data_IF_828168340427
#
_entry.id   IF_828168340427
#
_cell.length_a   1.000
_cell.length_b   1.000
_cell.length_c   1.000
_cell.angle_alpha   90.00
_cell.angle_beta   90.00
_cell.angle_gamma   90.00
#
_symmetry.space_group_name_H-M   'P 1'
#
loop_
_entity.id
_entity.type
_entity.pdbx_description
1 polymer ?
#
# COMPACT_ATOMS: atom_id res chain seq x y z
N UNK A 1 8.46 -18.91 -9.36
CA UNK A 1 7.70 -18.11 -8.29
C UNK A 1 8.12 -18.78 -6.74
N UNK A 2 7.78 -17.95 -5.71
CA UNK A 2 8.39 -17.84 -4.55
C UNK A 2 8.02 -19.09 -3.86
N UNK A 3 6.85 -20.16 -4.07
CA UNK A 3 6.75 -20.94 -3.91
C UNK A 3 7.74 -22.92 -4.05
N UNK A 4 8.37 -21.89 -5.72
CA UNK A 4 8.96 -23.24 -5.99
C UNK A 4 10.75 -23.07 -5.90
N UNK A 5 11.11 -21.33 -5.08
CA UNK A 5 12.38 -21.39 -5.01
C UNK A 5 12.18 -21.33 -3.52
N UNK A 6 11.37 -21.18 -2.34
CA UNK A 6 11.46 -21.35 -1.01
C UNK A 6 9.97 -21.36 -0.94
N UNK A 7 10.01 -22.48 -0.41
CA UNK A 7 8.39 -23.26 -0.04
C UNK A 7 8.37 -22.99 1.36
N UNK A 8 8.91 -22.83 2.54
CA UNK A 8 9.36 -22.97 3.78
C UNK A 8 9.13 -21.46 4.03
N UNK A 9 10.16 -20.81 3.86
CA UNK A 9 10.16 -19.04 3.62
C UNK A 9 8.30 -18.43 3.48
N UNK A 10 8.14 -19.03 2.44
CA UNK A 10 6.46 -18.81 2.22
C UNK A 10 5.57 -19.21 3.12
N UNK A 11 5.65 -20.42 3.33
CA UNK A 11 4.98 -20.51 4.72
C UNK A 11 4.92 -19.97 6.24
N UNK A 12 5.96 -19.95 6.39
CA UNK A 12 6.46 -19.08 7.38
C UNK A 12 6.20 -17.22 7.77
N UNK A 13 6.14 -17.29 6.43
CA UNK A 13 5.79 -15.07 6.04
C UNK A 13 4.41 -15.61 5.95
N UNK A 14 3.51 -16.28 5.65
CA UNK A 14 1.99 -16.62 6.04
C UNK A 14 1.30 -16.95 7.26
N UNK A 15 2.02 -17.43 7.69
CA UNK A 15 1.75 -17.72 9.48
C UNK A 15 2.01 -16.09 10.07
N UNK A 16 2.97 -15.78 9.52
CA UNK A 16 2.84 -14.00 9.91
C UNK A 16 2.19 -12.97 10.06
N UNK A 17 1.44 -13.65 8.27
CA UNK A 17 0.72 -12.46 7.52
C UNK A 17 -0.41 -11.83 8.83
N UNK A 18 -0.06 -10.80 9.40
CA UNK A 18 -1.63 -10.24 10.11
C UNK A 18 -2.28 -9.85 8.73
N UNK A 19 -3.34 -10.17 9.67
CA UNK A 19 -5.22 -10.16 8.73
C UNK A 19 -5.48 -8.95 8.20
N UNK A 20 -5.00 -8.35 6.80
CA UNK A 20 -6.12 -7.43 6.34
C UNK A 20 -6.67 -6.90 6.76
N UNK A 21 -7.16 -5.85 7.94
CA UNK A 21 -8.25 -5.44 8.40
C UNK A 21 -8.61 -5.15 7.18
N UNK A 22 -10.12 -4.94 7.03
CA UNK A 22 -10.74 -3.93 5.97
C UNK A 22 -10.74 -2.50 6.37
N UNK A 23 -10.01 -1.73 5.16
CA UNK A 23 -10.32 -0.33 5.59
C UNK A 23 -11.39 0.62 5.07
N UNK A 24 -11.95 1.01 5.66
CA UNK A 24 -13.09 2.00 5.39
C UNK A 24 -13.54 3.46 6.27
N UNK A 25 -13.06 3.95 5.36
CA UNK A 25 -14.09 5.71 6.04
C UNK A 25 -15.17 5.68 5.69
N UNK A 26 -15.80 5.91 6.81
CA UNK A 26 -17.57 6.35 6.88
C UNK A 26 -18.20 7.42 5.68
N UNK A 27 -17.35 8.47 5.37
CA UNK A 27 -18.12 9.36 4.54
C UNK A 27 -17.01 10.03 3.93
N UNK A 28 -17.54 10.55 2.36
CA UNK A 28 -16.44 11.03 1.62
C UNK A 28 -16.10 12.38 2.05
N UNK A 29 -14.54 12.69 1.67
CA UNK A 29 -14.17 14.08 2.13
C UNK A 29 -13.51 14.05 3.69
N UNK A 30 -14.13 13.27 4.48
CA UNK A 30 -13.70 12.72 6.03
C UNK A 30 -12.29 12.74 6.24
N UNK A 31 -11.55 11.70 5.35
CA UNK A 31 -9.84 11.12 5.50
C UNK A 31 -9.39 11.60 4.29
N UNK A 32 -7.99 12.34 3.71
CA UNK A 32 -7.45 12.62 2.63
C UNK A 32 -5.99 11.87 2.95
N UNK A 33 -5.80 11.08 1.90
CA UNK A 33 -4.43 10.37 1.67
C UNK A 33 -3.95 11.38 1.43
N UNK A 34 -1.94 11.28 1.29
CA UNK A 34 -1.00 11.74 0.62
C UNK A 34 0.12 11.11 0.81
N UNK A 35 0.58 10.63 -0.48
CA UNK A 35 1.78 9.76 -0.60
C UNK A 35 3.09 10.61 -1.84
N UNK A 36 3.84 10.14 -1.35
CA UNK A 36 4.81 10.57 -2.06
C UNK A 36 6.06 9.88 -3.46
N UNK A 37 5.57 10.08 -4.21
CA UNK A 37 6.40 8.54 -5.17
C UNK A 37 8.01 9.36 -5.45
N UNK A 38 8.89 8.68 -5.32
CA UNK A 38 10.49 9.37 -4.86
C UNK A 38 11.17 8.47 -5.60
N UNK A 39 11.07 7.69 -6.52
CA UNK A 39 11.74 6.84 -7.78
C UNK A 39 12.78 7.79 -8.30
N UNK A 40 12.31 8.87 -8.73
CA UNK A 40 12.54 9.76 -9.63
C UNK A 40 13.69 11.04 -9.20
N UNK A 41 13.62 10.77 -7.33
CA UNK A 41 14.75 11.85 -6.13
C UNK A 41 15.71 12.52 -6.80
N UNK A 42 16.56 11.25 -7.48
CA UNK A 42 17.76 11.46 -8.27
C UNK A 42 17.89 12.56 -8.66
N UNK A 43 16.77 12.66 -9.73
CA UNK A 43 16.57 13.75 -10.77
C UNK A 43 16.11 14.75 -10.29
N UNK A 44 15.90 15.39 -9.05
CA UNK A 44 15.54 16.14 -8.21
C UNK A 44 13.34 16.44 -8.45
N UNK A 45 12.98 15.04 -9.10
CA UNK A 45 11.67 15.26 -8.82
C UNK A 45 10.96 14.12 -7.70
N UNK A 46 9.91 14.56 -7.12
CA UNK A 46 8.87 13.41 -6.53
C UNK A 46 7.64 14.07 -6.79
N UNK A 47 6.86 13.15 -7.03
CA UNK A 47 5.44 12.83 -7.51
C UNK A 47 4.67 12.95 -6.37
N UNK A 48 3.38 14.01 -5.49
CA UNK A 48 2.69 13.68 -4.89
C UNK A 48 1.78 13.44 -5.25
N UNK A 49 0.48 12.32 -4.57
CA UNK A 49 -0.82 11.89 -5.47
C UNK A 49 -1.64 12.09 -3.58
N UNK A 50 -2.59 13.27 -4.21
CA UNK A 50 -3.86 13.05 -2.75
C UNK A 50 -5.04 12.16 -3.21
N UNK A 51 -5.63 11.78 -2.68
CA UNK A 51 -6.88 10.41 -2.66
C UNK A 51 -7.87 10.85 -1.62
N UNK A 52 -9.21 11.08 -1.56
CA UNK A 52 -9.96 10.67 -0.42
C UNK A 52 -10.58 8.90 -0.28
N UNK A 53 -10.03 8.93 1.14
CA UNK A 53 -10.00 7.88 1.52
C UNK A 53 -11.42 6.88 1.93
N UNK A 54 -12.36 7.76 1.58
CA UNK A 54 -13.62 6.74 1.25
C UNK A 54 -13.38 6.19 -0.19
N UNK A 55 -13.39 7.20 -1.11
CA UNK A 55 -13.78 6.59 -2.68
C UNK A 55 -12.29 5.98 -3.02
N UNK A 56 -11.20 6.23 -2.81
CA UNK A 56 -9.81 5.71 -3.14
C UNK A 56 -9.27 5.84 -4.83
N UNK A 57 -9.94 6.61 -5.38
CA UNK A 57 -9.86 6.83 -6.72
C UNK A 57 -8.80 8.32 -6.93
N UNK A 58 -8.07 7.72 -7.96
CA UNK A 58 -6.96 8.73 -8.49
C UNK A 58 -7.54 9.10 -10.02
#
# INVERSE_FOLDING_TARGET
SLRRVDRIGQILRNRQVKRRRRYHVTRPNALWHIDGHHKLIRWGIVIHGVIDGFCRTV
#
